data_IF_961796736963
#
_entry.id   IF_961796736963
#
_cell.length_a   1.000
_cell.length_b   1.000
_cell.length_c   1.000
_cell.angle_alpha   90.00
_cell.angle_beta   90.00
_cell.angle_gamma   90.00
#
_symmetry.space_group_name_H-M   'P 1'
#
loop_
_entity.id
_entity.type
_entity.pdbx_description
1 polymer ?
#
# COMPACT_ATOMS: atom_id res chain seq x y z
N UNK A 1 40.42 1.09 -4.53
CA UNK A 1 38.98 1.23 -4.05
C UNK A 1 39.26 1.81 -2.98
N UNK A 2 38.32 2.88 -2.68
CA UNK A 2 38.07 3.88 -1.48
C UNK A 2 37.23 3.23 -0.25
N UNK A 3 37.45 2.42 0.56
CA UNK A 3 36.86 2.19 2.08
C UNK A 3 35.80 2.37 1.92
N UNK A 4 36.02 4.14 2.33
CA UNK A 4 34.97 4.72 2.56
C UNK A 4 33.92 5.00 1.44
N UNK A 5 33.80 4.79 0.54
CA UNK A 5 32.80 4.88 -0.85
C UNK A 5 32.10 3.15 -0.85
N UNK A 6 33.04 2.07 -0.15
CA UNK A 6 31.99 1.15 -0.01
C UNK A 6 31.01 1.02 0.86
N UNK A 7 31.79 1.93 2.25
CA UNK A 7 31.03 1.87 3.37
C UNK A 7 29.48 2.69 3.12
N UNK A 8 29.77 3.77 2.62
CA UNK A 8 28.70 4.32 2.18
C UNK A 8 27.77 4.25 1.10
N UNK A 9 28.10 3.23 0.25
CA UNK A 9 27.50 2.32 -0.48
C UNK A 9 26.86 1.40 0.13
N UNK A 10 27.37 0.54 0.82
CA UNK A 10 26.19 -0.81 1.18
C UNK A 10 25.74 -0.05 2.88
N UNK A 11 25.74 1.28 3.34
CA UNK A 11 24.82 1.56 4.28
C UNK A 11 23.66 2.46 3.23
N UNK A 12 23.55 3.04 2.32
CA UNK A 12 22.65 3.78 1.79
C UNK A 12 21.62 2.18 1.47
N UNK A 13 22.31 1.47 0.51
CA UNK A 13 21.60 0.22 -0.28
C UNK A 13 20.50 -0.33 1.07
N UNK A 14 21.93 -0.95 2.19
CA UNK A 14 20.47 -1.02 3.45
C UNK A 14 19.93 -0.54 4.23
N UNK A 15 19.68 0.83 4.43
CA UNK A 15 18.82 1.75 4.94
C UNK A 15 17.85 1.93 3.54
N UNK A 16 18.27 1.98 2.47
CA UNK A 16 17.17 1.80 1.65
C UNK A 16 16.04 0.77 1.57
N UNK A 17 16.74 -0.38 2.03
CA UNK A 17 15.80 -2.25 1.60
C UNK A 17 15.38 -2.07 2.96
N UNK A 18 16.07 -1.74 4.45
CA UNK A 18 15.31 -1.79 5.26
C UNK A 18 14.28 -0.76 5.35
N UNK A 19 13.78 0.42 4.91
CA UNK A 19 12.85 1.36 4.65
C UNK A 19 11.77 0.79 4.18
N UNK A 20 12.50 -0.27 2.73
CA UNK A 20 11.37 -1.00 1.92
C UNK A 20 10.62 -2.06 3.06
N UNK A 21 11.16 -2.91 3.64
CA UNK A 21 10.57 -3.64 4.59
C UNK A 21 9.89 -3.44 5.74
N UNK A 22 10.39 -2.53 5.93
CA UNK A 22 9.14 -1.83 7.00
C UNK A 22 7.91 -1.18 6.70
N UNK A 23 7.94 -0.09 5.55
CA UNK A 23 6.74 -0.03 5.35
C UNK A 23 5.72 -0.91 4.42
N UNK A 24 6.73 -2.15 3.49
CA UNK A 24 5.83 -3.54 3.28
C UNK A 24 5.24 -4.09 4.06
N UNK A 25 5.79 -4.04 5.42
CA UNK A 25 5.37 -5.04 6.03
C UNK A 25 4.09 -4.49 7.15
N UNK A 26 4.25 -2.86 7.33
CA UNK A 26 3.55 -2.05 7.56
C UNK A 26 2.35 -1.92 7.01
N UNK A 27 1.88 -2.38 5.89
CA UNK A 27 1.14 -2.48 4.45
C UNK A 27 0.21 -3.55 4.96
N UNK A 28 1.04 -4.86 4.80
CA UNK A 28 0.76 -5.97 4.61
C UNK A 28 -0.14 -6.41 6.09
N UNK A 29 0.49 -5.96 7.09
CA UNK A 29 0.07 -6.11 8.57
C UNK A 29 -1.15 -4.98 8.90
N UNK A 30 -0.96 -3.42 8.21
CA UNK A 30 -2.39 -3.13 8.54
C UNK A 30 -3.95 -3.42 8.42
N UNK A 31 -4.95 -3.21 9.60
CA UNK A 31 -6.36 -3.75 9.48
C UNK A 31 -7.27 -3.27 8.29
N UNK A 32 -7.93 -3.63 7.77
CA UNK A 32 -8.82 -3.44 7.12
C UNK A 32 -9.75 -1.81 7.19
N UNK A 33 -9.30 -0.80 6.77
CA UNK A 33 -10.10 0.16 7.27
C UNK A 33 -11.60 -0.31 6.96
N UNK A 34 -12.44 -0.19 8.09
CA UNK A 34 -13.89 -0.21 7.14
C UNK A 34 -14.18 1.13 6.29
N UNK A 35 -14.66 1.18 5.18
CA UNK A 35 -14.48 2.07 4.20
C UNK A 35 -16.07 2.07 4.77
N UNK A 36 -16.60 2.89 4.43
CA UNK A 36 -18.25 3.47 3.84
C UNK A 36 -18.93 2.76 2.69
N UNK A 37 -19.81 1.80 2.56
CA UNK A 37 -19.59 1.32 1.56
C UNK A 37 -20.50 2.40 0.26
N UNK A 38 -19.65 2.16 -0.88
CA UNK A 38 -19.59 2.87 -1.82
C UNK A 38 -20.36 3.10 -3.09
N UNK A 39 -21.71 2.06 -2.38
CA UNK A 39 -23.20 1.42 -2.98
C UNK A 39 -24.46 2.10 -2.29
N UNK A 40 -24.16 2.37 -0.81
CA UNK A 40 -24.87 2.70 0.09
C UNK A 40 -26.46 4.30 -0.80
N UNK A 41 -25.52 4.69 -1.64
CA UNK A 41 -26.25 5.91 -2.46
C UNK A 41 -26.74 5.11 -3.69
N UNK A 42 -26.75 4.09 -4.20
CA UNK A 42 -27.00 3.29 -5.22
C UNK A 42 -28.08 2.41 -4.90
N UNK A 43 -28.34 1.80 -4.18
CA UNK A 43 -29.52 0.87 -3.37
C UNK A 43 -30.81 1.31 -3.85
N UNK A 44 -31.13 2.51 -4.28
CA UNK A 44 -32.59 3.23 -4.20
C UNK A 44 -32.57 3.55 -5.80
N UNK A 45 -31.51 3.29 -6.81
CA UNK A 45 -31.78 3.38 -8.20
C UNK A 45 -32.35 1.80 -8.67
N UNK A 46 -33.59 1.89 -8.59
CA UNK A 46 -34.83 0.99 -9.10
C UNK A 46 -34.80 0.68 -10.43
N UNK A 47 -34.20 2.00 -11.45
CA UNK A 47 -34.36 2.21 -12.68
C UNK A 47 -33.24 1.16 -13.92
N UNK A 48 -32.48 0.29 -13.45
CA UNK A 48 -31.66 -0.45 -14.05
C UNK A 48 -31.51 -1.57 -14.15
N UNK A 49 -32.93 -2.45 -13.84
CA UNK A 49 -33.17 -4.07 -13.82
C UNK A 49 -33.97 -3.67 -15.11
N UNK A 50 -34.06 -3.59 -16.28
CA UNK A 50 -34.99 -3.83 -17.83
C UNK A 50 -34.85 -5.16 -17.53
N UNK A 51 -35.67 -5.41 -16.57
CA UNK A 51 -36.19 -7.14 -16.77
C UNK A 51 -36.27 -7.84 -18.21
N UNK A 52 -35.54 -8.66 -18.99
CA UNK A 52 -36.21 -9.14 -20.06
C UNK A 52 -37.29 -10.07 -19.41
#
# INVERSE_FOLDING_TARGET
>A
MNTSALIIMLTTMLLVTGLMIYFFTRVISAPPKPEPDSYTDNDDESERQVKP
#
